data_IF_900512499929
#
_entry.id   IF_900512499929
#
_cell.length_a   1.000
_cell.length_b   1.000
_cell.length_c   1.000
_cell.angle_alpha   90.00
_cell.angle_beta   90.00
_cell.angle_gamma   90.00
#
_symmetry.space_group_name_H-M   'P 1'
#
loop_
_entity.id
_entity.type
_entity.pdbx_description
1 polymer ?
#
# COMPACT_ATOMS: atom_id res chain seq x y z
N UNK A 1 7.55 -0.63 -8.68
CA UNK A 1 8.58 -0.13 -7.32
C UNK A 1 7.53 -0.20 -6.25
N UNK A 2 8.53 -1.19 -5.02
CA UNK A 2 8.11 -1.87 -3.76
C UNK A 2 8.09 -0.52 -2.93
N UNK A 3 8.81 0.34 -3.10
CA UNK A 3 8.90 1.89 -2.24
C UNK A 3 7.66 2.64 -2.34
N UNK A 4 7.45 2.60 -3.82
CA UNK A 4 5.91 3.58 -4.06
C UNK A 4 4.86 3.09 -3.41
N UNK A 5 4.78 1.39 -2.92
CA UNK A 5 3.81 0.74 -2.54
C UNK A 5 3.59 1.09 -0.88
N UNK A 6 4.72 1.22 -0.88
CA UNK A 6 4.86 1.39 1.04
C UNK A 6 4.62 2.73 1.48
N UNK A 7 5.51 3.94 0.71
CA UNK A 7 5.66 5.40 1.10
C UNK A 7 6.10 6.23 0.44
N UNK A 8 5.95 7.49 0.44
CA UNK A 8 6.50 8.59 -0.15
C UNK A 8 7.11 9.61 0.98
N UNK A 9 8.62 9.96 0.30
CA UNK A 9 9.21 10.41 0.87
C UNK A 9 8.61 12.32 1.37
N UNK A 10 8.77 12.82 2.00
CA UNK A 10 8.27 14.27 2.18
C UNK A 10 9.82 15.35 2.01
N UNK A 11 9.61 15.17 0.89
CA UNK A 11 10.92 16.09 -0.01
C UNK A 11 10.39 17.89 1.01
N UNK A 12 9.63 18.63 0.59
CA UNK A 12 8.95 19.32 0.95
C UNK A 12 9.57 19.67 2.58
N UNK A 13 9.50 18.61 3.37
CA UNK A 13 9.52 19.15 5.16
C UNK A 13 11.15 19.04 5.29
N UNK A 14 11.68 17.73 4.10
CA UNK A 14 13.30 17.77 4.15
C UNK A 14 14.56 18.94 3.52
N UNK A 15 13.48 19.94 2.80
CA UNK A 15 13.68 20.83 2.28
C UNK A 15 13.87 22.21 3.50
N UNK A 16 11.98 22.32 4.01
CA UNK A 16 12.04 23.30 4.82
C UNK A 16 13.23 22.55 6.35
N UNK A 17 13.54 21.42 6.49
CA UNK A 17 14.63 21.38 7.69
C UNK A 17 15.75 22.13 6.90
N UNK A 18 16.49 21.48 5.78
CA UNK A 18 17.57 21.84 5.17
C UNK A 18 17.83 23.35 5.75
N UNK A 19 17.02 24.07 5.43
CA UNK A 19 17.07 25.57 5.55
C UNK A 19 16.81 26.04 6.68
N UNK A 20 16.42 25.45 7.91
CA UNK A 20 16.52 26.09 9.02
C UNK A 20 17.86 25.73 9.88
N UNK A 21 18.01 24.56 9.44
CA UNK A 21 19.39 23.81 10.04
C UNK A 21 20.22 24.25 9.49
N UNK A 22 20.54 25.66 8.19
CA UNK A 22 21.53 25.66 7.45
C UNK A 22 23.23 26.53 8.28
N UNK A 23 22.33 26.82 9.35
CA UNK A 23 23.25 27.85 10.44
C UNK A 23 24.27 26.81 10.84
N UNK A 24 23.66 25.97 11.46
CA UNK A 24 24.29 24.55 12.23
C UNK A 24 24.74 23.55 11.50
N UNK A 25 24.47 23.43 9.90
CA UNK A 25 25.35 23.15 9.29
C UNK A 25 26.72 23.75 8.42
N UNK A 26 26.23 25.19 8.58
CA UNK A 26 27.61 25.80 7.97
C UNK A 26 28.60 25.56 9.08
N UNK A 27 28.46 25.35 10.75
CA UNK A 27 28.65 25.74 11.67
C UNK A 27 29.75 24.09 11.90
N UNK A 28 29.16 22.95 11.30
CA UNK A 28 29.74 21.47 11.27
C UNK A 28 30.46 21.35 10.21
N UNK A 29 30.41 22.10 9.34
CA UNK A 29 31.53 21.89 7.54
C UNK A 29 32.61 23.11 8.10
N UNK A 30 32.38 24.13 9.12
CA UNK A 30 33.20 24.82 9.00
C UNK A 30 34.89 24.25 9.43
N UNK A 31 36.07 24.62 9.18
CA UNK A 31 36.91 24.18 8.92
C UNK A 31 37.27 23.00 8.03
N UNK A 32 36.29 22.24 7.46
CA UNK A 32 36.84 21.00 6.46
C UNK A 32 37.54 21.45 5.02
N UNK A 33 38.28 20.69 5.27
CA UNK A 33 39.32 20.39 4.00
C UNK A 33 38.86 19.98 2.71
N UNK A 34 37.76 20.18 1.64
CA UNK A 34 37.83 19.35 0.92
C UNK A 34 36.38 18.94 1.22
N UNK A 35 36.24 18.21 -0.61
CA UNK A 35 34.35 17.88 -0.22
C UNK A 35 34.13 16.32 1.04
N UNK A 36 35.89 15.75 0.44
CA UNK A 36 35.45 14.29 1.37
C UNK A 36 35.61 14.33 3.05
N UNK A 37 36.31 15.44 3.04
CA UNK A 37 36.01 15.84 4.81
C UNK A 37 34.57 15.94 4.95
N UNK A 38 33.87 17.46 4.58
CA UNK A 38 32.73 17.42 4.34
C UNK A 38 31.32 16.49 4.51
N UNK A 39 31.25 15.74 3.79
CA UNK A 39 31.14 14.28 3.78
C UNK A 39 30.97 13.58 4.81
N UNK A 40 32.07 13.15 5.61
CA UNK A 40 32.41 12.96 6.27
C UNK A 40 31.54 13.04 7.55
N UNK A 41 32.01 14.91 8.28
CA UNK A 41 31.18 15.44 9.04
C UNK A 41 29.80 15.13 8.63
N UNK A 42 28.71 15.39 7.27
CA UNK A 42 27.86 15.22 7.40
C UNK A 42 27.16 14.12 7.84
N UNK A 43 27.38 13.16 7.38
CA UNK A 43 27.74 11.86 8.08
C UNK A 43 27.66 11.18 9.57
N UNK A 44 28.82 12.04 10.25
CA UNK A 44 29.14 11.66 11.40
C UNK A 44 27.58 12.44 12.24
N UNK A 45 27.19 13.81 11.83
CA UNK A 45 25.94 14.59 12.00
C UNK A 45 24.75 13.95 11.91
N UNK A 46 24.58 12.77 11.33
CA UNK A 46 23.44 11.75 10.98
C UNK A 46 22.70 11.58 10.21
N UNK A 47 21.89 10.81 9.95
CA UNK A 47 21.31 10.32 8.21
C UNK A 47 19.70 11.15 9.32
N UNK A 48 19.32 12.35 9.62
CA UNK A 48 18.40 12.71 10.53
C UNK A 48 17.44 13.03 8.94
N UNK A 49 17.71 12.77 7.78
CA UNK A 49 16.56 13.48 6.75
C UNK A 49 15.99 11.79 6.40
N UNK A 50 17.07 10.62 6.31
CA UNK A 50 16.48 9.41 6.24
C UNK A 50 16.01 8.62 7.33
N UNK A 51 15.00 9.31 8.01
CA UNK A 51 14.48 8.84 9.32
C UNK A 51 12.87 8.82 9.03
N UNK A 52 11.98 7.87 9.68
CA UNK A 52 10.65 8.15 9.84
C UNK A 52 10.12 9.22 9.69
N UNK A 53 10.37 10.18 10.43
CA UNK A 53 9.57 11.41 10.69
C UNK A 53 9.31 12.03 8.89
N UNK A 54 10.55 11.82 8.10
CA UNK A 54 10.26 12.18 6.26
C UNK A 54 9.93 11.20 5.89
N UNK A 55 9.35 10.29 6.20
CA UNK A 55 8.37 9.20 5.45
C UNK A 55 6.61 9.93 5.79
N UNK A 56 6.44 9.51 4.90
CA UNK A 56 4.45 9.44 4.68
C UNK A 56 3.99 8.27 4.15
N UNK A 57 3.81 7.26 5.48
CA UNK A 57 3.28 5.91 5.19
C UNK A 57 2.16 6.08 4.32
N UNK A 58 2.04 5.01 2.71
CA UNK A 58 0.89 4.55 2.11
C UNK A 58 0.13 3.89 3.27
N UNK A 59 -1.32 2.71 2.78
CA UNK A 59 -1.99 2.38 3.22
C UNK A 59 -1.61 0.95 3.80
N UNK A 60 -0.59 0.41 2.65
CA UNK A 60 -0.09 -0.80 3.25
C UNK A 60 0.72 -0.42 4.44
N UNK A 61 1.71 0.39 4.77
CA UNK A 61 2.63 1.01 5.57
C UNK A 61 1.89 0.86 7.53
N UNK A 62 0.97 2.34 6.72
CA UNK A 62 -0.42 2.25 7.94
C UNK A 62 -0.75 1.27 8.22
N UNK A 63 -1.11 0.21 7.80
CA UNK A 63 -1.84 -1.11 8.18
C UNK A 63 -0.78 -1.52 9.15
N UNK A 64 0.55 -1.79 8.85
CA UNK A 64 1.43 -2.37 9.64
C UNK A 64 2.04 -2.10 11.00
N UNK A 65 1.87 -0.67 11.01
CA UNK A 65 1.91 0.36 12.30
C UNK A 65 0.72 0.38 13.14
N UNK A 66 -0.66 0.10 12.73
CA UNK A 66 -2.19 0.12 13.34
C UNK A 66 -1.53 -0.46 14.67
N UNK A 67 -2.17 0.34 15.86
CA UNK A 67 -1.57 -0.31 17.23
C UNK A 67 -2.96 -1.40 17.75
N UNK A 68 -4.00 -1.23 16.73
CA UNK A 68 -5.12 -1.85 17.70
C UNK A 68 -5.93 -2.79 16.46
N UNK A 69 -4.97 -3.35 15.18
CA UNK A 69 -5.31 -4.16 14.70
C UNK A 69 -6.25 -2.96 12.92
N UNK A 70 -6.28 -3.63 12.01
CA UNK A 70 -7.08 -2.74 11.30
C UNK A 70 -7.35 -3.82 9.69
N UNK A 71 -8.54 -3.46 8.87
CA UNK A 71 -8.78 -4.26 7.82
C UNK A 71 -7.89 -3.54 6.48
N UNK A 72 -6.88 -4.37 5.97
CA UNK A 72 -6.53 -4.05 4.68
C UNK A 72 -7.50 -4.51 3.50
N UNK A 73 -7.79 -3.60 2.46
CA UNK A 73 -8.29 -3.81 1.26
C UNK A 73 -7.32 -3.60 0.04
N UNK A 74 -6.91 -4.91 -0.33
CA UNK A 74 -6.33 -4.74 -1.73
C UNK A 74 -6.71 -5.05 -2.80
N UNK A 75 -7.28 -3.98 -3.74
CA UNK A 75 -8.33 -4.61 -4.65
C UNK A 75 -7.59 -4.51 -5.80
N UNK A 76 -8.16 -5.64 -7.04
CA UNK A 76 -7.60 -6.00 -8.36
C UNK A 76 -6.31 -6.47 -8.38
N UNK A 77 -5.79 -7.00 -7.45
CA UNK A 77 -4.33 -7.40 -6.90
C UNK A 77 -3.81 -8.19 -8.07
N UNK A 78 -4.27 -8.72 -9.14
CA UNK A 78 -4.04 -9.30 -10.58
C UNK A 78 -3.80 -8.30 -11.64
N UNK A 79 -4.00 -7.47 -11.31
CA UNK A 79 -3.39 -5.89 -12.25
C UNK A 79 -2.04 -5.51 -11.38
N UNK A 80 -1.40 -6.16 -10.14
CA UNK A 80 -0.22 -5.97 -9.64
C UNK A 80 1.01 -6.39 -10.49
N UNK A 81 1.91 -5.94 -10.30
CA UNK A 81 3.33 -6.59 -10.76
C UNK A 81 4.15 -7.78 -9.93
N UNK A 82 4.93 -8.04 -10.33
CA UNK A 82 5.24 -9.06 -9.52
C UNK A 82 6.25 -8.66 -8.55
N UNK A 83 6.87 -7.80 -8.50
CA UNK A 83 7.57 -6.73 -7.12
C UNK A 83 6.44 -6.28 -6.23
N UNK A 84 5.80 -6.12 -6.57
CA UNK A 84 4.20 -6.37 -5.58
C UNK A 84 3.71 -7.17 -5.09
N UNK A 85 3.48 -8.23 -5.60
CA UNK A 85 3.14 -9.71 -5.18
C UNK A 85 4.21 -10.02 -3.95
N UNK A 86 5.56 -10.18 -4.65
CA UNK A 86 6.98 -10.59 -3.65
C UNK A 86 6.91 -9.65 -2.28
N UNK A 87 6.76 -8.43 -2.14
CA UNK A 87 6.40 -7.92 -1.37
C UNK A 87 5.28 -8.09 -0.13
N UNK A 88 3.50 -8.20 -0.97
CA UNK A 88 2.53 -8.57 -0.16
C UNK A 88 3.24 -10.52 0.44
N UNK A 89 4.32 -11.01 -0.25
CA UNK A 89 4.80 -12.34 0.43
C UNK A 89 5.16 -12.17 1.74
N UNK A 90 6.19 -11.19 1.50
CA UNK A 90 6.95 -11.07 3.07
C UNK A 90 5.81 -10.59 3.86
N UNK A 91 5.15 -9.96 3.46
CA UNK A 91 4.17 -8.95 4.54
C UNK A 91 3.23 -9.69 5.35
N UNK A 92 2.63 -10.60 4.02
CA UNK A 92 1.47 -11.95 4.27
C UNK A 92 2.44 -13.26 5.12
N UNK A 93 3.12 -12.98 5.39
CA UNK A 93 3.81 -14.02 6.05
C UNK A 93 4.39 -14.09 7.70
N UNK A 94 5.14 -12.93 7.85
CA UNK A 94 5.97 -12.19 9.08
C UNK A 94 5.23 -10.87 9.41
N UNK A 95 4.32 -10.61 9.11
CA UNK A 95 4.12 -9.03 9.14
C UNK A 95 4.99 -8.31 9.58
N UNK A 96 5.67 -7.72 8.47
CA UNK A 96 6.72 -7.29 8.46
C UNK A 96 7.16 -6.76 6.80
N UNK A 97 7.95 -5.80 6.86
CA UNK A 97 8.77 -5.23 5.93
C UNK A 97 10.07 -4.19 6.15
N UNK A 98 10.80 -4.81 5.30
CA UNK A 98 12.10 -3.69 5.32
C UNK A 98 12.52 -2.78 4.55
N UNK A 99 12.44 -1.55 5.13
CA UNK A 99 12.51 -0.45 4.37
C UNK A 99 14.25 0.09 4.70
N UNK A 100 14.78 -0.22 3.23
CA UNK A 100 16.12 0.37 3.65
C UNK A 100 17.02 0.81 4.33
N UNK A 101 15.81 2.02 4.35
CA UNK A 101 16.37 3.62 5.23
C UNK A 101 16.32 3.09 6.43
N UNK A 102 15.33 3.02 6.75
CA UNK A 102 14.50 3.24 8.56
C UNK A 102 14.62 1.54 9.17
N UNK A 103 14.82 0.06 8.28
CA UNK A 103 15.18 -0.78 8.83
C UNK A 103 13.56 -1.55 8.55
N UNK A 104 13.65 -2.75 9.70
CA UNK A 104 12.29 -3.48 9.70
C UNK A 104 11.39 -2.87 10.18
N UNK A 105 9.92 -2.96 9.58
CA UNK A 105 8.72 -2.28 9.70
C UNK A 105 8.35 -3.49 10.77
N UNK A 106 7.51 -4.10 11.65
CA UNK A 106 6.61 -5.08 12.26
C UNK A 106 5.34 -4.43 12.61
N UNK A 107 4.35 -5.53 12.57
CA UNK A 107 3.10 -5.49 13.04
C UNK A 107 3.23 -5.43 14.30
N UNK A 108 2.53 -4.21 15.59
CA UNK A 108 2.72 -3.96 16.62
C UNK A 108 1.84 -5.17 17.10
N UNK A 109 0.81 -4.90 17.53
CA UNK A 109 0.33 -6.35 18.77
C UNK A 109 -0.51 -6.82 17.74
N UNK A 110 -1.54 -6.35 17.13
CA UNK A 110 -2.40 -6.98 16.16
C UNK A 110 -2.34 -7.19 14.68
N UNK A 111 -1.71 -8.11 14.26
CA UNK A 111 -1.88 -7.52 12.53
C UNK A 111 -2.84 -7.48 11.67
N UNK A 112 -2.98 -6.55 10.95
CA UNK A 112 -3.68 -6.66 9.83
C UNK A 112 -4.80 -7.90 9.47
N UNK A 113 -5.61 -7.94 9.52
CA UNK A 113 -6.87 -8.29 8.83
C UNK A 113 -6.93 -7.95 6.84
N UNK A 114 -6.24 -8.96 6.30
CA UNK A 114 -6.11 -8.72 4.35
C UNK A 114 -6.84 -9.06 3.61
N UNK A 115 -7.58 -8.56 3.22
CA UNK A 115 -8.48 -8.74 2.16
C UNK A 115 -7.85 -8.19 0.89
N UNK A 116 -7.99 -9.62 -0.30
CA UNK A 116 -7.17 -9.39 -1.41
C UNK A 116 -8.34 -9.68 -2.53
N UNK A 117 -8.81 -8.48 -3.50
CA UNK A 117 -9.63 -9.24 -4.35
C UNK A 117 -9.07 -9.76 -5.90
N UNK A 118 -9.43 -9.91 -6.53
CA UNK A 118 -8.70 -10.18 -8.01
C UNK A 118 -10.40 -11.15 -8.96
N UNK A 119 -10.33 -9.87 -9.97
CA UNK A 119 -10.87 -10.53 -11.33
C UNK A 119 -10.50 -11.80 -12.08
N UNK A 120 -9.62 -12.79 -11.62
CA UNK A 120 -8.80 -13.37 -11.94
C UNK A 120 -8.27 -12.78 -13.82
N UNK A 121 -7.94 -11.25 -14.13
CA UNK A 121 -7.35 -11.28 -15.47
C UNK A 121 -6.30 -11.57 -15.88
N UNK A 122 -5.35 -12.24 -14.59
CA UNK A 122 -3.77 -12.90 -14.54
C UNK A 122 -3.94 -13.81 -13.52
N UNK A 123 -3.44 -14.75 -13.53
CA UNK A 123 -2.96 -15.71 -12.49
C UNK A 123 -2.12 -15.17 -11.60
N UNK A 124 -2.53 -15.50 -10.31
CA UNK A 124 -1.79 -15.01 -9.17
C UNK A 124 -1.02 -15.95 -8.71
N UNK A 125 0.37 -15.90 -7.76
CA UNK A 125 1.26 -16.40 -8.14
C UNK A 125 0.82 -17.56 -7.29
N UNK A 126 1.50 -19.15 -7.25
CA UNK A 126 0.51 -19.95 -6.27
C UNK A 126 1.14 -19.55 -4.59
N UNK A 127 2.54 -19.05 -4.75
CA UNK A 127 3.15 -18.64 -3.22
C UNK A 127 1.74 -17.99 -2.82
N UNK A 128 1.25 -16.98 -3.43
CA UNK A 128 0.45 -15.94 -3.01
C UNK A 128 -1.31 -16.39 -2.62
N UNK A 129 -1.35 -17.86 -3.23
CA UNK A 129 -1.99 -18.04 -3.09
C UNK A 129 -2.46 -18.95 -1.72
N UNK A 130 -1.31 -19.51 -1.45
CA UNK A 130 -1.20 -20.47 -0.39
C UNK A 130 -1.36 -19.77 1.12
N UNK A 131 -0.64 -18.37 0.76
CA UNK A 131 -1.57 -17.62 1.95
C UNK A 131 -2.32 -17.28 2.52
N UNK A 132 -3.72 -17.40 1.75
CA UNK A 132 -4.45 -16.70 1.64
C UNK A 132 -5.76 -18.45 1.52
N UNK A 133 -7.11 -17.72 2.39
CA UNK A 133 -8.36 -18.37 2.30
C UNK A 133 -8.99 -18.08 1.08
N UNK A 134 -9.43 -18.93 0.25
CA UNK A 134 -9.39 -18.59 -1.09
C UNK A 134 -11.13 -18.47 -1.29
N UNK A 135 -12.12 -17.59 -1.56
CA UNK A 135 -13.12 -17.61 -1.54
C UNK A 135 -13.64 -16.94 -2.67
N UNK A 136 -14.57 -17.98 -4.09
CA UNK A 136 -15.05 -17.61 -5.03
C UNK A 136 -16.46 -16.96 -5.34
N UNK A 137 -16.52 -15.64 -5.41
CA UNK A 137 -17.44 -15.25 -5.75
C UNK A 137 -18.35 -15.41 -7.39
N UNK A 138 -19.57 -16.16 -7.42
CA UNK A 138 -19.77 -16.40 -8.68
C UNK A 138 -20.62 -14.92 -9.68
N UNK A 139 -20.43 -14.93 -10.64
CA UNK A 139 -21.74 -13.81 -11.07
C UNK A 139 -22.81 -13.63 -10.83
N UNK A 140 -23.61 -12.99 -10.17
CA UNK A 140 -25.40 -12.91 -9.82
C UNK A 140 -26.08 -13.67 -10.49
N UNK A 141 -26.85 -14.75 -9.87
CA UNK A 141 -28.06 -15.39 -10.79
C UNK A 141 -29.41 -14.17 -11.13
N UNK A 142 -30.07 -14.77 -11.86
CA UNK A 142 -30.92 -13.91 -12.56
C UNK A 142 -32.17 -12.91 -11.34
N UNK A 143 -32.20 -13.75 -10.15
CA UNK A 143 -32.69 -13.01 -9.04
C UNK A 143 -32.12 -12.28 -8.46
N UNK A 144 -30.91 -12.47 -8.20
CA UNK A 144 -29.71 -10.93 -7.13
C UNK A 144 -29.80 -10.37 -8.37
N UNK A 145 -29.23 -10.74 -9.76
CA UNK A 145 -29.10 -9.15 -10.31
C UNK A 145 -30.91 -8.34 -10.04
N UNK A 146 -32.00 -8.99 -10.35
CA UNK A 146 -33.36 -8.56 -10.51
C UNK A 146 -33.03 -7.13 -8.83
N UNK A 147 -32.88 -8.08 -8.29
CA UNK A 147 -32.46 -7.33 -6.68
C UNK A 147 -31.75 -6.61 -6.52
N UNK A 148 -30.63 -6.74 -7.16
CA UNK A 148 -29.13 -5.06 -7.44
C UNK A 148 -29.85 -4.19 -7.85
N UNK A 149 -30.38 -4.40 -9.22
CA UNK A 149 -31.31 -3.27 -10.32
C UNK A 149 -32.11 -2.62 -9.75
N UNK A 150 -33.40 -3.18 -8.63
CA UNK A 150 -33.90 -2.65 -7.73
C UNK A 150 -33.59 -1.54 -7.19
N UNK A 151 -32.41 -2.21 -6.35
CA UNK A 151 -31.94 -1.87 -5.24
C UNK A 151 -31.16 -0.44 -5.40
N UNK A 152 -30.74 -0.54 -6.75
CA UNK A 152 -29.79 0.94 -7.90
C UNK A 152 -30.60 1.53 -8.58
N UNK A 153 -31.74 1.14 -8.70
CA UNK A 153 -32.83 2.10 -9.46
C UNK A 153 -34.41 1.92 -9.23
N UNK A 154 -34.64 2.31 -7.52
CA UNK A 154 -36.26 1.55 -7.13
C UNK A 154 -37.37 2.05 -7.95
N UNK A 155 -36.96 3.14 -8.65
CA UNK A 155 -38.29 3.49 -9.75
C UNK A 155 -38.01 2.59 -11.37
N UNK A 156 -37.49 1.75 -11.08
CA UNK A 156 -37.78 0.91 -12.64
C UNK A 156 -38.55 0.37 -12.72
N UNK A 157 -39.86 0.04 -14.16
CA UNK A 157 -40.75 0.07 -13.80
C UNK A 157 -40.27 -1.92 -13.88
N UNK A 158 -40.96 -2.94 -13.06
CA UNK A 158 -40.69 -4.43 -13.23
C UNK A 158 -40.69 -5.02 -14.52
N UNK A 159 -41.52 -4.69 -15.14
CA UNK A 159 -41.36 -5.53 -16.81
C UNK A 159 -39.99 -5.18 -17.51
N UNK A 160 -39.33 -3.40 -17.27
CA UNK A 160 -37.95 -3.06 -18.36
C UNK A 160 -37.07 -3.90 -17.56
N UNK A 161 -37.15 -4.18 -15.71
CA UNK A 161 -36.12 -4.69 -14.90
C UNK A 161 -36.11 -6.07 -15.50
N UNK A 162 -36.89 -6.86 -15.49
CA UNK A 162 -37.00 -8.17 -15.88
C UNK A 162 -35.95 -8.26 -17.54
N UNK A 163 -37.03 -7.33 -18.39
CA UNK A 163 -36.15 -7.27 -20.24
C UNK A 163 -34.81 -7.02 -20.20
N UNK A 164 -34.36 -6.42 -19.05
CA UNK A 164 -32.92 -5.98 -19.01
C UNK A 164 -31.85 -7.02 -18.68
N UNK A 165 -32.62 -7.79 -17.79
CA UNK A 165 -31.74 -9.02 -16.97
C UNK A 165 -31.58 -10.41 -17.83
N UNK A 166 -32.94 -10.33 -18.74
CA UNK A 166 -32.99 -11.58 -19.40
C UNK A 166 -31.46 -10.97 -20.81
N UNK A 167 -31.77 -10.06 -21.27
CA UNK A 167 -30.89 -9.39 -22.31
C UNK A 167 -29.04 -9.38 -21.76
N UNK A 168 -28.62 -9.20 -20.73
CA UNK A 168 -27.34 -9.27 -19.81
C UNK A 168 -27.15 -10.82 -19.95
N UNK A 169 -28.30 -11.46 -19.43
CA UNK A 169 -28.31 -13.12 -19.72
C UNK A 169 -27.61 -13.85 -21.40
N UNK A 170 -28.31 -13.33 -22.14
CA UNK A 170 -28.59 -13.76 -23.98
C UNK A 170 -27.01 -12.89 -24.64
N UNK A 171 -26.23 -12.50 -23.87
CA UNK A 171 -25.16 -11.95 -23.92
C UNK A 171 -23.82 -12.81 -23.42
#
# INVERSE_FOLDING_TARGET
DEAKALYEWKYGKQLLYTQVLKETLDEVLQGARGFAESVKRLHEFGDIFFSEEFIEPRPLLKALKEEHGCVLLIDEVDKSDHEFESLLLEILSEFQVTIPEIGTVKAKAEPPLVFLTSNNTREISDALKRRCLHLYIPFPDVDLEQRIIHARVPEILPELRRQLVNFIHEL
#
